data_IF_710466953613
#
_entry.id   IF_710466953613
#
_cell.length_a   1.000
_cell.length_b   1.000
_cell.length_c   1.000
_cell.angle_alpha   90.00
_cell.angle_beta   90.00
_cell.angle_gamma   90.00
#
_symmetry.space_group_name_H-M   'P 1'
#
loop_
_entity.id
_entity.type
_entity.pdbx_description
1 polymer ?
#
# COMPACT_ATOMS: atom_id res chain seq x y z
N UNK A 1 -30.44 -25.16 23.29
CA UNK A 1 -30.43 -24.26 22.45
C UNK A 1 -29.53 -24.86 21.16
N UNK A 2 -30.35 -25.20 20.24
CA UNK A 2 -28.98 -25.70 18.87
C UNK A 2 -28.26 -24.52 18.78
N UNK A 3 -26.87 -25.03 18.18
CA UNK A 3 -25.73 -24.24 17.83
C UNK A 3 -25.64 -23.81 16.30
N UNK A 4 -25.45 -22.41 16.25
CA UNK A 4 -26.04 -22.40 14.30
C UNK A 4 -24.81 -23.19 14.08
N UNK A 5 -25.16 -23.34 12.78
CA UNK A 5 -24.10 -24.08 11.83
C UNK A 5 -23.54 -23.05 11.28
N UNK A 6 -22.39 -23.66 10.61
CA UNK A 6 -21.26 -22.93 9.75
C UNK A 6 -21.68 -22.29 8.90
N UNK A 7 -22.21 -22.51 7.90
CA UNK A 7 -23.10 -21.68 6.94
C UNK A 7 -23.95 -20.35 7.33
N UNK A 8 -24.91 -20.77 8.72
CA UNK A 8 -25.37 -19.73 9.20
C UNK A 8 -24.33 -18.63 9.70
N UNK A 9 -23.15 -18.57 10.49
CA UNK A 9 -22.31 -17.95 10.94
C UNK A 9 -21.40 -17.10 10.05
N UNK A 10 -21.28 -17.88 8.66
CA UNK A 10 -20.66 -17.07 7.66
C UNK A 10 -21.48 -16.15 7.09
N UNK A 11 -22.87 -16.23 6.72
CA UNK A 11 -23.90 -15.70 6.16
C UNK A 11 -23.90 -14.40 7.29
N UNK A 12 -24.28 -14.39 8.57
CA UNK A 12 -24.35 -13.39 9.04
C UNK A 12 -22.77 -12.61 9.44
N UNK A 13 -22.04 -13.42 9.51
CA UNK A 13 -20.57 -12.44 9.61
C UNK A 13 -20.22 -11.76 7.96
N UNK A 14 -20.88 -12.24 7.46
CA UNK A 14 -20.39 -11.52 6.03
C UNK A 14 -21.60 -10.33 5.48
N UNK A 15 -22.96 -10.74 6.01
CA UNK A 15 -24.06 -10.12 5.08
C UNK A 15 -24.48 -8.70 6.58
N UNK A 16 -24.31 -9.35 7.84
CA UNK A 16 -24.56 -8.40 8.48
C UNK A 16 -23.44 -8.19 9.19
N UNK A 17 -22.24 -8.49 10.35
CA UNK A 17 -21.41 -7.88 10.65
C UNK A 17 -20.20 -7.18 10.15
N UNK A 18 -19.88 -8.00 9.08
CA UNK A 18 -18.53 -6.83 8.26
C UNK A 18 -19.41 -5.82 7.48
N UNK A 19 -20.47 -6.18 6.60
CA UNK A 19 -21.34 -5.20 6.32
C UNK A 19 -22.51 -3.74 6.94
N UNK A 20 -23.09 -4.53 7.59
CA UNK A 20 -23.97 -3.44 8.78
C UNK A 20 -22.84 -2.85 10.20
N UNK A 21 -22.21 -3.65 10.56
CA UNK A 21 -22.32 -3.24 11.89
C UNK A 21 -21.08 -2.99 11.84
N UNK A 22 -20.21 -3.46 10.96
CA UNK A 22 -18.67 -2.57 10.61
C UNK A 22 -18.48 -1.87 9.66
N UNK A 23 -18.94 -1.61 8.78
CA UNK A 23 -19.45 -0.98 7.39
C UNK A 23 -18.25 -1.19 6.79
N UNK A 24 -17.33 -2.51 7.10
CA UNK A 24 -16.17 -2.39 6.26
C UNK A 24 -16.50 -2.51 4.57
N UNK A 25 -14.93 -1.42 4.02
CA UNK A 25 -15.21 -1.85 2.62
C UNK A 25 -15.57 -3.02 1.07
N UNK A 26 -15.96 -2.73 0.57
CA UNK A 26 -16.08 -4.30 -0.30
C UNK A 26 -14.90 -4.96 -0.92
N UNK A 27 -13.89 -4.02 -0.71
CA UNK A 27 -12.40 -4.85 -0.88
C UNK A 27 -12.29 -5.87 0.27
N UNK A 28 -12.30 -4.99 1.37
CA UNK A 28 -12.38 -6.02 2.64
C UNK A 28 -13.02 -7.56 2.71
N UNK A 29 -14.44 -7.03 2.71
CA UNK A 29 -15.42 -8.15 2.57
C UNK A 29 -14.47 -9.12 1.22
N UNK A 30 -14.63 -8.90 -0.16
CA UNK A 30 -14.00 -9.58 -1.05
C UNK A 30 -12.77 -10.44 -0.10
N UNK A 31 -11.86 -9.60 0.16
CA UNK A 31 -10.55 -9.93 0.75
C UNK A 31 -10.71 -11.52 1.60
N UNK A 32 -11.64 -11.11 2.95
CA UNK A 32 -12.25 -12.18 3.88
C UNK A 32 -12.70 -13.36 3.02
N UNK A 33 -13.67 -13.22 2.59
CA UNK A 33 -14.74 -13.61 1.65
C UNK A 33 -13.73 -15.13 1.18
N UNK A 34 -12.48 -14.34 0.14
CA UNK A 34 -11.69 -15.32 -0.39
C UNK A 34 -10.36 -15.87 0.29
N UNK A 35 -9.88 -15.33 1.55
CA UNK A 35 -9.80 -16.53 2.73
C UNK A 35 -10.48 -17.36 3.26
N UNK A 36 -11.34 -17.08 3.51
CA UNK A 36 -12.75 -17.96 4.33
C UNK A 36 -12.85 -19.12 2.91
N UNK A 37 -13.17 -18.68 1.91
CA UNK A 37 -13.41 -20.01 0.88
C UNK A 37 -12.43 -20.63 0.51
N UNK A 38 -11.16 -20.40 0.84
CA UNK A 38 -9.39 -21.05 0.96
C UNK A 38 -9.24 -21.95 2.14
N UNK A 39 -9.42 -21.52 2.95
CA UNK A 39 -9.75 -22.24 3.88
C UNK A 39 -11.14 -23.24 4.60
N UNK A 40 -11.64 -23.37 3.80
CA UNK A 40 -12.98 -23.91 3.63
C UNK A 40 -12.66 -24.98 2.87
N UNK A 41 -12.10 -24.91 1.52
CA UNK A 41 -11.75 -25.72 0.46
C UNK A 41 -10.67 -26.76 1.56
N UNK A 42 -9.87 -26.19 2.31
CA UNK A 42 -8.74 -26.89 2.62
C UNK A 42 -9.58 -27.77 3.50
N UNK A 43 -9.73 -27.09 4.52
CA UNK A 43 -10.06 -28.03 5.62
C UNK A 43 -11.13 -29.28 5.43
N UNK A 44 -12.13 -29.07 4.12
CA UNK A 44 -12.79 -29.87 3.80
C UNK A 44 -11.84 -31.30 2.72
N UNK A 45 -10.90 -31.14 2.02
CA UNK A 45 -9.83 -31.95 1.84
C UNK A 45 -8.92 -32.45 3.07
N UNK A 46 -8.93 -32.00 4.06
CA UNK A 46 -8.57 -32.27 5.06
C UNK A 46 -9.14 -33.44 6.36
N UNK A 47 -10.44 -32.84 6.50
CA UNK A 47 -11.17 -33.59 7.14
C UNK A 47 -11.99 -34.64 6.18
N UNK A 48 -12.26 -34.62 5.11
CA UNK A 48 -12.77 -35.85 4.34
C UNK A 48 -13.88 -35.48 4.51
N UNK A 49 -14.58 -34.31 3.89
CA UNK A 49 -15.89 -33.89 4.45
C UNK A 49 -15.91 -32.92 2.56
N UNK A 50 -17.54 -32.84 2.60
CA UNK A 50 -17.50 -31.35 1.37
C UNK A 50 -18.03 -30.18 2.66
N UNK A 51 -17.91 -29.32 1.94
CA UNK A 51 -17.58 -28.10 2.63
C UNK A 51 -18.90 -27.77 3.47
N UNK A 52 -19.90 -27.80 2.74
CA UNK A 52 -20.98 -27.78 3.07
C UNK A 52 -21.76 -28.93 4.68
N UNK A 53 -20.66 -30.21 4.80
CA UNK A 53 -20.83 -30.52 6.15
C UNK A 53 -19.99 -30.40 7.35
N UNK A 54 -19.36 -29.06 6.88
CA UNK A 54 -17.87 -28.77 7.53
C UNK A 54 -18.82 -27.96 8.78
N UNK A 55 -18.17 -28.17 9.97
CA UNK A 55 -18.46 -27.42 11.45
C UNK A 55 -17.46 -26.58 11.78
N UNK A 56 -18.02 -25.15 12.81
CA UNK A 56 -17.00 -25.01 13.27
C UNK A 56 -15.64 -25.55 14.30
N UNK A 57 -16.02 -26.71 14.50
CA UNK A 57 -15.46 -27.54 15.69
C UNK A 57 -14.14 -28.11 14.38
N UNK A 58 -14.52 -28.59 13.23
CA UNK A 58 -13.42 -28.93 11.84
C UNK A 58 -12.60 -27.79 11.54
N UNK A 59 -13.01 -26.57 11.78
CA UNK A 59 -11.58 -25.39 11.90
C UNK A 59 -10.96 -25.35 13.02
N UNK A 60 -10.23 -26.58 13.71
CA UNK A 60 -9.65 -26.46 14.65
C UNK A 60 -8.12 -25.49 14.50
N UNK A 61 -7.13 -25.00 15.52
CA UNK A 61 -6.31 -24.05 15.31
C UNK A 61 -5.18 -25.30 13.99
N UNK A 62 -4.57 -26.25 14.46
CA UNK A 62 -4.07 -27.45 13.53
C UNK A 62 -4.28 -27.33 12.25
N UNK A 63 -5.74 -27.08 11.56
CA UNK A 63 -6.14 -27.08 10.77
C UNK A 63 -5.91 -26.01 9.99
N UNK A 64 -5.95 -24.98 11.11
CA UNK A 64 -6.02 -23.35 10.54
C UNK A 64 -4.15 -23.29 10.42
N UNK A 65 -3.52 -24.09 10.92
CA UNK A 65 -1.50 -23.38 10.75
C UNK A 65 -1.53 -24.96 9.59
N UNK A 66 -1.96 -25.43 9.32
CA UNK A 66 -1.77 -26.39 8.05
C UNK A 66 -2.43 -25.79 6.62
N UNK A 67 -3.51 -25.20 6.98
CA UNK A 67 -3.69 -23.98 5.50
C UNK A 67 -2.77 -23.12 5.56
N UNK A 68 -2.57 -22.56 6.42
CA UNK A 68 -1.37 -21.29 6.21
C UNK A 68 0.31 -21.48 6.25
N UNK A 69 0.30 -23.23 6.44
CA UNK A 69 1.79 -23.17 5.62
C UNK A 69 1.79 -24.21 4.34
N UNK A 70 0.36 -24.47 3.90
CA UNK A 70 -0.29 -25.30 2.44
C UNK A 70 -0.11 -23.43 1.82
N UNK A 71 -0.52 -22.19 2.42
CA UNK A 71 -0.59 -20.97 1.32
C UNK A 71 1.35 -20.28 0.93
N UNK A 72 2.05 -20.82 1.74
CA UNK A 72 3.47 -20.88 1.59
C UNK A 72 4.16 -21.68 0.20
N UNK A 73 3.77 -23.30 1.11
CA UNK A 73 4.60 -24.03 0.34
C UNK A 73 4.08 -24.27 -1.07
N UNK A 74 2.88 -24.32 -1.31
CA UNK A 74 1.65 -24.86 -2.41
C UNK A 74 1.55 -23.82 -3.44
N UNK A 75 1.15 -22.86 -2.48
CA UNK A 75 0.84 -21.51 -3.15
C UNK A 75 1.36 -20.36 -3.69
N UNK A 76 2.98 -20.43 -3.02
CA UNK A 76 4.08 -19.14 -3.00
C UNK A 76 3.54 -17.96 -2.63
N UNK A 77 2.87 -18.40 -1.32
CA UNK A 77 2.17 -16.76 -1.17
C UNK A 77 3.20 -15.93 0.11
N UNK A 78 3.78 -14.78 0.07
CA UNK A 78 4.73 -14.43 0.99
C UNK A 78 3.88 -14.44 1.98
N UNK A 79 4.56 -14.31 2.98
CA UNK A 79 4.27 -14.40 4.46
C UNK A 79 3.36 -13.00 4.91
N UNK A 80 3.16 -11.54 4.34
CA UNK A 80 2.55 -11.00 4.44
C UNK A 80 1.36 -11.11 3.67
N UNK A 81 1.08 -12.33 2.68
CA UNK A 81 -0.46 -12.46 2.29
C UNK A 81 -0.73 -13.62 3.27
N UNK A 82 0.20 -14.65 3.93
CA UNK A 82 -0.16 -15.52 4.89
C UNK A 82 -0.84 -15.06 6.26
N UNK A 83 -0.27 -13.92 6.69
CA UNK A 83 -0.77 -12.84 7.80
C UNK A 83 -2.08 -12.34 7.68
N UNK A 84 -2.20 -11.52 6.26
CA UNK A 84 -3.47 -10.90 5.57
C UNK A 84 -4.60 -11.95 5.72
N UNK A 85 -4.47 -13.19 5.42
CA UNK A 85 -5.49 -13.98 5.92
C UNK A 85 -5.74 -14.87 7.07
N UNK A 86 -4.70 -14.67 7.75
CA UNK A 86 -4.68 -15.25 9.02
C UNK A 86 -5.47 -14.23 10.01
N UNK A 87 -5.58 -12.88 9.49
CA UNK A 87 -6.05 -11.25 10.47
C UNK A 87 -7.57 -11.92 9.94
N UNK A 88 -8.54 -12.06 8.28
CA UNK A 88 -9.45 -12.44 8.48
C UNK A 88 -10.15 -13.58 9.10
N UNK A 89 -9.26 -15.05 9.21
CA UNK A 89 -9.69 -15.82 9.95
C UNK A 89 -9.56 -15.70 11.29
N UNK A 90 -9.03 -14.99 11.91
CA UNK A 90 -9.38 -14.62 13.23
C UNK A 90 -10.37 -13.55 13.54
N UNK A 91 -10.48 -13.14 12.86
CA UNK A 91 -11.60 -11.77 12.92
C UNK A 91 -12.92 -12.44 12.61
N UNK A 92 -13.22 -13.68 11.88
CA UNK A 92 -14.43 -14.42 11.54
C UNK A 92 -14.56 -15.19 13.08
N UNK A 93 -13.51 -16.05 13.61
CA UNK A 93 -13.61 -16.37 14.92
C UNK A 93 -13.68 -15.65 16.11
N UNK A 94 -13.52 -14.21 15.86
CA UNK A 94 -13.67 -13.84 17.33
C UNK A 94 -14.91 -13.10 17.17
N UNK A 95 -15.70 -12.91 15.60
CA UNK A 95 -16.89 -12.86 15.89
C UNK A 95 -17.73 -14.12 16.04
N UNK A 96 -17.39 -15.34 16.05
CA UNK A 96 -18.05 -16.27 16.63
C UNK A 96 -18.20 -16.63 17.68
N UNK A 97 -16.86 -16.21 18.26
CA UNK A 97 -16.50 -15.93 20.40
C UNK A 97 -17.71 -15.63 20.83
N UNK A 98 -17.90 -14.03 19.64
CA UNK A 98 -18.61 -13.70 20.58
C UNK A 98 -19.87 -13.38 20.77
N UNK A 99 -20.28 -13.84 19.45
CA UNK A 99 -22.04 -14.15 19.60
C UNK A 99 -22.52 -15.06 20.38
N UNK A 100 -21.49 -16.66 20.02
CA UNK A 100 -22.28 -17.78 20.41
C UNK A 100 -20.75 -18.16 21.80
N UNK A 101 -21.13 -17.53 23.17
CA UNK A 101 -19.97 -18.49 23.78
C UNK A 101 -20.11 -19.70 24.07
N UNK A 102 -20.70 -20.20 23.83
CA UNK A 102 -20.65 -21.69 24.05
C UNK A 102 -19.78 -22.10 23.19
N UNK A 103 -18.98 -21.53 22.24
CA UNK A 103 -18.21 -21.73 21.11
C UNK A 103 -16.84 -21.07 21.29
N UNK A 104 -16.66 -20.32 22.76
CA UNK A 104 -15.29 -19.18 22.83
C UNK A 104 -14.45 -20.75 22.99
N UNK A 105 -14.47 -21.75 23.68
CA UNK A 105 -12.85 -22.49 24.06
C UNK A 105 -12.86 -23.04 22.81
N UNK A 106 -13.69 -23.55 21.60
CA UNK A 106 -12.99 -23.99 20.52
C UNK A 106 -12.34 -22.95 19.56
N UNK A 107 -12.99 -21.72 19.45
CA UNK A 107 -12.47 -19.85 18.58
C UNK A 107 -11.21 -19.89 19.22
N UNK A 108 -10.46 -20.33 20.51
CA UNK A 108 -9.85 -19.45 21.58
C UNK A 108 -8.39 -19.88 21.11
N UNK A 109 -8.03 -21.26 20.50
CA UNK A 109 -6.61 -21.50 20.34
C UNK A 109 -6.40 -21.17 18.41
N UNK A 110 -7.69 -20.84 17.94
CA UNK A 110 -7.11 -20.01 17.02
C UNK A 110 -6.83 -18.66 16.83
N UNK A 111 -7.63 -17.89 17.39
CA UNK A 111 -7.79 -16.63 17.84
C UNK A 111 -5.52 -16.16 18.78
N UNK A 112 -5.62 -17.44 18.96
CA UNK A 112 -3.69 -17.29 19.76
C UNK A 112 -2.92 -17.96 18.91
N UNK A 113 -2.94 -18.17 17.37
CA UNK A 113 -1.94 -18.03 16.41
C UNK A 113 -1.35 -16.89 15.63
N UNK A 114 -0.01 -17.00 16.04
CA UNK A 114 0.90 -15.96 16.21
C UNK A 114 0.89 -15.39 14.46
N UNK A 115 1.46 -13.78 13.93
CA UNK A 115 1.40 -13.40 12.80
C UNK A 115 3.21 -13.76 13.02
N UNK A 116 3.61 -14.03 11.43
CA UNK A 116 4.77 -14.65 11.05
C UNK A 116 5.42 -13.05 10.88
N UNK A 117 6.70 -12.31 11.43
CA UNK A 117 7.76 -11.62 11.05
C UNK A 117 7.98 -11.65 9.66
N UNK A 118 7.24 -11.01 9.03
CA UNK A 118 7.65 -9.84 7.47
C UNK A 118 8.76 -9.24 7.70
N UNK A 119 9.72 -9.28 6.95
CA UNK A 119 10.84 -8.58 6.62
C UNK A 119 9.81 -6.87 5.40
N UNK A 120 10.48 -5.90 5.98
CA UNK A 120 9.50 -4.57 5.42
C UNK A 120 10.76 -4.65 4.36
N UNK A 121 10.32 -4.43 3.06
CA UNK A 121 11.13 -4.48 1.81
C UNK A 121 11.13 -2.85 2.23
N UNK A 122 12.61 -2.15 1.85
CA UNK A 122 12.80 -0.90 1.49
C UNK A 122 12.05 -0.26 0.51
N UNK A 123 11.21 0.89 0.76
CA UNK A 123 10.47 0.93 0.00
C UNK A 123 11.17 1.99 -1.85
N UNK A 124 11.10 1.62 -2.51
CA UNK A 124 11.34 2.10 -3.88
C UNK A 124 10.69 2.96 -3.93
N UNK A 125 11.38 4.21 -4.22
CA UNK A 125 11.16 5.49 -5.00
C UNK A 125 12.13 6.12 -5.57
N UNK A 126 11.83 6.41 -6.85
CA UNK A 126 12.55 7.42 -7.03
C UNK A 126 13.21 9.11 -7.37
N UNK A 127 14.38 8.62 -8.10
CA UNK A 127 15.40 10.42 -7.38
C UNK A 127 14.53 11.44 -8.58
N UNK A 128 14.41 12.54 -8.22
CA UNK A 128 14.47 13.78 -9.60
C UNK A 128 14.63 13.41 -11.01
N UNK A 129 15.62 12.75 -10.29
CA UNK A 129 16.09 12.58 -11.79
C UNK A 129 15.72 11.33 -12.55
N UNK A 130 16.10 10.11 -11.81
CA UNK A 130 14.70 8.64 -12.54
C UNK A 130 13.42 8.86 -12.63
N UNK A 131 12.54 10.01 -12.00
CA UNK A 131 11.11 11.03 -11.66
C UNK A 131 11.44 11.56 -13.41
N UNK A 132 11.91 13.04 -13.20
CA UNK A 132 12.19 13.04 -15.05
C UNK A 132 12.55 12.63 -16.09
N UNK A 133 13.42 11.39 -15.73
CA UNK A 133 13.63 10.31 -17.38
C UNK A 133 12.56 9.20 -17.31
N UNK A 134 11.95 8.94 -16.61
CA UNK A 134 10.82 8.09 -16.53
C UNK A 134 9.60 8.93 -17.26
N UNK A 135 9.49 10.44 -17.25
CA UNK A 135 8.26 11.10 -17.83
C UNK A 135 8.50 11.52 -19.59
N UNK A 136 10.20 11.65 -18.98
CA UNK A 136 10.74 11.96 -20.78
C UNK A 136 10.40 10.63 -21.65
N UNK A 137 10.18 9.13 -21.24
CA UNK A 137 10.09 8.22 -21.88
C UNK A 137 8.55 8.12 -22.32
N UNK A 138 7.63 9.32 -22.10
CA UNK A 138 6.23 9.44 -22.54
C UNK A 138 6.22 10.17 -23.82
N UNK A 139 5.91 9.98 -25.16
CA UNK A 139 5.95 10.23 -26.26
C UNK A 139 4.45 11.29 -25.81
N UNK A 140 4.14 12.54 -26.05
CA UNK A 140 2.74 13.07 -25.76
C UNK A 140 2.27 13.12 -26.85
N UNK A 141 2.92 13.14 -27.97
CA UNK A 141 1.84 13.04 -29.17
C UNK A 141 1.38 11.95 -29.60
N UNK A 142 1.82 11.04 -29.22
CA UNK A 142 1.09 9.69 -29.38
C UNK A 142 0.25 9.58 -29.05
N UNK A 143 -0.93 8.60 -29.60
CA UNK A 143 -2.32 7.86 -29.19
C UNK A 143 -2.07 7.93 -27.50
N UNK A 144 -2.90 8.63 -27.05
CA UNK A 144 -3.26 8.44 -25.29
C UNK A 144 -1.84 8.72 -24.62
N UNK A 145 -0.51 9.54 -25.17
CA UNK A 145 0.44 9.81 -24.74
C UNK A 145 -0.06 11.18 -23.72
N UNK A 146 -0.43 12.13 -23.90
CA UNK A 146 -0.92 12.87 -23.00
C UNK A 146 -1.23 12.47 -22.04
N UNK A 147 -2.59 11.60 -21.73
CA UNK A 147 -3.68 10.96 -20.85
C UNK A 147 -2.24 10.28 -19.94
N UNK A 148 -1.26 9.26 -21.05
CA UNK A 148 -0.10 8.92 -19.65
C UNK A 148 0.40 9.58 -18.91
N UNK A 149 1.01 10.81 -19.62
CA UNK A 149 1.90 12.04 -19.00
C UNK A 149 0.97 12.49 -17.84
N UNK A 150 -0.20 12.98 -17.93
CA UNK A 150 -1.08 13.21 -16.96
C UNK A 150 -1.16 12.46 -15.82
N UNK A 151 -1.25 11.52 -16.27
CA UNK A 151 -1.60 10.39 -15.10
C UNK A 151 -0.34 10.67 -14.37
N UNK A 152 0.72 10.28 -14.55
CA UNK A 152 2.05 9.46 -14.16
C UNK A 152 2.55 11.22 -13.67
N UNK A 153 2.02 12.23 -13.94
CA UNK A 153 2.43 13.64 -13.24
C UNK A 153 1.59 13.97 -12.23
N UNK A 154 0.53 13.95 -12.44
CA UNK A 154 -0.65 14.34 -11.41
C UNK A 154 -0.65 13.32 -10.07
N UNK A 155 -0.40 12.28 -10.31
CA UNK A 155 0.02 10.80 -9.48
C UNK A 155 1.00 11.36 -8.54
N UNK A 156 2.20 11.61 -9.16
CA UNK A 156 3.58 12.25 -8.44
C UNK A 156 2.74 13.46 -7.87
N UNK A 157 2.69 14.61 -8.31
CA UNK A 157 2.05 16.14 -7.76
C UNK A 157 1.52 15.93 -6.50
N UNK A 158 0.29 15.21 -6.28
CA UNK A 158 -0.47 15.02 -5.33
C UNK A 158 -0.29 14.07 -4.73
N UNK A 159 0.63 12.97 -4.98
CA UNK A 159 0.61 11.92 -3.91
C UNK A 159 -0.58 11.16 -3.84
N UNK A 160 -1.16 11.35 -4.52
CA UNK A 160 -2.45 10.84 -4.15
C UNK A 160 -2.05 9.12 -3.76
N UNK A 161 -3.10 8.20 -3.35
CA UNK A 161 -3.56 6.75 -4.24
C UNK A 161 -4.14 6.53 -5.18
N UNK A 162 -3.45 5.98 -6.17
CA UNK A 162 -3.98 5.53 -7.53
C UNK A 162 -5.44 5.66 -8.13
N UNK A 163 -6.12 5.04 -6.78
CA UNK A 163 -7.78 4.80 -6.73
C UNK A 163 -8.13 6.12 -6.46
N UNK A 164 -7.84 6.53 -5.49
CA UNK A 164 -8.20 8.37 -5.31
C UNK A 164 -7.93 9.42 -6.98
N UNK A 165 -6.65 9.03 -7.24
CA UNK A 165 -6.97 9.86 -8.51
C UNK A 165 -7.50 9.16 -9.65
N UNK A 166 -7.91 8.20 -9.83
CA UNK A 166 -8.57 7.03 -10.75
C UNK A 166 -10.38 7.54 -10.45
N UNK A 167 -10.76 8.22 -8.88
CA UNK A 167 -11.81 8.50 -9.01
C UNK A 167 -11.62 10.26 -9.48
N UNK A 168 -11.06 10.62 -9.70
CA UNK A 168 -11.11 11.89 -10.09
C UNK A 168 -12.01 12.50 -11.35
N UNK A 169 -12.77 13.66 -11.11
CA UNK A 169 -13.62 14.12 -12.47
C UNK A 169 -12.73 15.57 -12.43
N UNK A 170 -12.96 16.01 -13.95
CA UNK A 170 -12.61 17.29 -13.75
C UNK A 170 -12.74 18.44 -12.61
N UNK A 171 -14.23 18.30 -12.40
CA UNK A 171 -15.37 19.22 -10.80
C UNK A 171 -14.12 19.30 -9.97
N UNK A 172 -13.20 18.45 -9.68
CA UNK A 172 -12.76 18.02 -8.47
C UNK A 172 -11.44 19.37 -8.33
N UNK A 173 -10.34 19.82 -9.66
CA UNK A 173 -9.77 20.47 -9.85
C UNK A 173 -10.06 21.98 -10.01
N UNK A 174 -9.43 22.78 -8.62
CA UNK A 174 -9.58 24.15 -8.79
C UNK A 174 -8.51 24.72 -9.19
N UNK A 175 -8.52 25.51 -10.74
CA UNK A 175 -7.16 25.81 -11.33
C UNK A 175 -6.52 27.00 -11.23
N UNK A 176 -7.78 28.03 -10.62
CA UNK A 176 -7.83 29.46 -10.21
C UNK A 176 -6.64 29.51 -9.22
N UNK A 177 -6.14 30.79 -8.45
CA UNK A 177 -4.95 30.58 -7.94
C UNK A 177 -5.69 31.21 -6.61
N UNK A 178 -4.85 30.01 -5.43
CA UNK A 178 -4.35 29.18 -5.51
C UNK A 178 -4.80 27.39 -5.91
N UNK A 179 -4.02 27.21 -6.92
CA UNK A 179 -4.92 25.93 -7.88
C UNK A 179 -4.57 24.74 -6.80
N UNK A 180 -5.75 23.93 -6.98
CA UNK A 180 -5.81 22.53 -5.74
C UNK A 180 -6.45 21.93 -6.56
N UNK A 181 -6.84 20.07 -6.28
CA UNK A 181 -7.58 19.27 -6.92
C UNK A 181 -8.38 19.10 -5.10
N UNK A 182 -9.38 18.17 -5.39
CA UNK A 182 -9.78 17.86 -4.14
C UNK A 182 -9.65 16.77 -4.12
N UNK A 183 -8.82 15.71 -2.97
CA UNK A 183 -8.64 14.08 -2.98
C UNK A 183 -9.66 13.47 -1.98
N UNK A 184 -10.56 12.83 -2.67
CA UNK A 184 -11.86 11.56 -1.34
C UNK A 184 -10.87 10.77 -1.17
N UNK A 185 -10.41 10.32 0.19
CA UNK A 185 -9.69 8.68 0.34
C UNK A 185 -11.00 8.28 1.30
N UNK A 186 -10.06 6.68 1.41
CA UNK A 186 -10.66 6.26 2.40
C UNK A 186 -11.69 6.74 3.63
N UNK A 187 -13.11 6.38 3.68
CA UNK A 187 -14.12 6.92 4.97
C UNK A 187 -14.71 8.57 4.55
N UNK A 188 -14.56 8.56 3.24
CA UNK A 188 -14.77 9.95 2.16
C UNK A 188 -14.18 10.86 3.05
N UNK A 189 -12.88 10.89 3.69
CA UNK A 189 -12.21 11.68 4.00
C UNK A 189 -11.84 12.71 2.70
N UNK A 190 -12.23 13.78 2.88
CA UNK A 190 -11.31 14.96 1.72
C UNK A 190 -10.38 15.25 2.09
N UNK A 191 -9.23 15.84 1.11
CA UNK A 191 -8.54 16.73 1.70
C UNK A 191 -8.07 17.57 0.11
N UNK A 192 -7.39 18.60 0.14
CA UNK A 192 -7.16 19.80 -0.66
C UNK A 192 -5.55 19.36 -0.68
N UNK A 193 -5.07 19.00 -2.25
CA UNK A 193 -3.56 18.20 -2.59
C UNK A 193 -3.84 20.26 -3.30
N UNK A 194 -2.40 21.28 -2.88
CA UNK A 194 -1.99 22.21 -3.61
C UNK A 194 -1.68 21.69 -5.29
N UNK A 195 -1.56 22.26 -6.21
CA UNK A 195 -1.15 21.92 -7.49
C UNK A 195 -0.07 23.05 -7.61
N UNK A 196 0.50 22.58 -8.16
CA UNK A 196 2.42 23.53 -8.81
C UNK A 196 1.43 23.89 -9.73
N UNK A 197 1.58 25.19 -10.75
CA UNK A 197 1.33 26.91 -11.83
C UNK A 197 1.17 25.55 -12.81
N UNK A 198 2.06 24.85 -13.07
CA UNK A 198 2.64 24.47 -14.37
C UNK A 198 1.71 22.78 -14.02
N UNK A 199 1.39 22.26 -13.14
CA UNK A 199 -0.05 20.96 -12.66
C UNK A 199 -1.11 21.23 -13.24
N UNK A 200 -1.18 22.78 -12.52
CA UNK A 200 -2.77 23.31 -13.48
C UNK A 200 -2.93 23.56 -14.31
N UNK A 201 -1.65 24.04 -15.06
CA UNK A 201 -1.98 24.32 -16.91
C UNK A 201 -1.38 22.99 -17.49
N UNK A 202 -1.16 22.18 -17.03
CA UNK A 202 -1.08 20.36 -17.38
C UNK A 202 -2.53 19.98 -17.41
N UNK A 203 -3.19 20.19 -16.31
CA UNK A 203 -4.62 19.71 -16.47
C UNK A 203 -5.26 20.71 -17.44
N UNK A 204 -5.19 21.37 -17.74
CA UNK A 204 -6.14 22.61 -18.08
C UNK A 204 -6.08 22.62 -19.67
N UNK A 205 -4.76 22.49 -20.07
CA UNK A 205 -4.26 21.80 -21.52
C UNK A 205 -5.13 20.05 -22.13
N UNK A 206 -4.91 19.73 -21.03
CA UNK A 206 -6.07 18.05 -21.04
C UNK A 206 -6.96 18.15 -21.52
N UNK A 207 -7.69 19.06 -20.58
CA UNK A 207 -9.14 18.73 -20.39
C UNK A 207 -9.91 20.10 -21.88
N UNK A 208 -8.84 20.17 -22.29
CA UNK A 208 -9.20 21.65 -23.28
C UNK A 208 -8.89 20.42 -24.82
N UNK A 209 -7.55 20.04 -24.70
CA UNK A 209 -7.68 19.23 -26.00
C UNK A 209 -8.71 17.41 -26.33
N UNK A 210 -9.02 17.27 -24.75
CA UNK A 210 -9.75 16.43 -24.47
C UNK A 210 -11.67 17.24 -25.43
N UNK A 211 -11.75 18.42 -25.25
CA UNK A 211 -13.04 19.23 -25.70
C UNK A 211 -14.13 18.89 -24.32
N UNK A 212 -13.22 19.35 -23.57
CA UNK A 212 -13.76 18.84 -21.72
C UNK A 212 -13.47 20.11 -20.73
N UNK A 213 -14.81 20.22 -20.01
CA UNK A 213 -14.94 21.47 -19.10
C UNK A 213 -14.28 20.89 -17.50
N UNK A 214 -14.59 21.63 -16.65
CA UNK A 214 -14.09 21.65 -15.14
C UNK A 214 -15.32 20.96 -14.97
N UNK A 215 -16.67 21.37 -14.99
CA UNK A 215 -17.81 21.16 -14.67
C UNK A 215 -18.15 19.82 -15.13
N UNK A 216 -17.34 18.94 -15.70
CA UNK A 216 -17.52 17.60 -16.48
C UNK A 216 -17.40 16.55 -14.91
N UNK A 217 -18.47 15.24 -15.16
CA UNK A 217 -18.71 14.87 -14.03
C UNK A 217 -17.76 13.54 -14.40
N UNK A 218 -17.82 13.31 -16.12
CA UNK A 218 -17.43 11.88 -16.60
C UNK A 218 -15.49 11.48 -15.66
N UNK A 219 -15.23 10.51 -15.47
CA UNK A 219 -13.58 10.36 -15.04
C UNK A 219 -12.66 11.22 -15.59
N UNK A 220 -12.04 11.85 -14.92
CA UNK A 220 -10.72 12.81 -15.40
C UNK A 220 -9.70 11.64 -16.17
N UNK A 221 -8.99 10.58 -15.65
CA UNK A 221 -8.50 9.76 -16.93
C UNK A 221 -9.44 8.80 -17.32
N UNK A 222 -9.58 8.60 -18.59
CA UNK A 222 -11.04 7.43 -19.31
C UNK A 222 -9.73 6.61 -20.05
N UNK A 223 -10.26 5.34 -20.25
CA UNK A 223 -9.72 4.20 -20.87
C UNK A 223 -10.52 4.58 -22.14
N UNK A 224 -9.94 3.63 -22.97
CA UNK A 224 -9.97 3.69 -24.94
C UNK A 224 -11.64 3.62 -25.09
N UNK A 225 -12.56 2.84 -24.33
CA UNK A 225 -13.69 2.66 -24.35
C UNK A 225 -14.84 4.06 -23.82
N UNK A 226 -13.84 5.19 -23.14
CA UNK A 226 -14.25 6.44 -22.70
C UNK A 226 -14.69 6.23 -21.50
N UNK A 227 -14.48 4.63 -20.69
CA UNK A 227 -14.98 4.43 -19.59
C UNK A 227 -14.29 4.90 -18.18
N UNK A 228 -14.17 5.01 -17.09
CA UNK A 228 -12.73 4.91 -16.51
C UNK A 228 -12.01 4.17 -16.43
N UNK A 229 -10.69 4.83 -16.12
CA UNK A 229 -9.11 3.67 -16.13
C UNK A 229 -9.34 3.26 -15.48
N UNK A 230 -9.21 2.05 -15.08
CA UNK A 230 -8.84 0.94 -13.50
C UNK A 230 -7.50 0.97 -14.12
N UNK A 231 -7.33 0.50 -12.37
CA UNK A 231 -6.12 0.19 -11.32
C UNK A 231 -5.16 -0.61 -12.14
N UNK A 232 -5.40 -1.39 -13.09
CA UNK A 232 -4.57 -2.31 -13.75
C UNK A 232 -3.90 -1.50 -14.97
N UNK A 233 -5.15 -0.91 -15.41
CA UNK A 233 -4.68 0.16 -16.57
C UNK A 233 -3.28 1.35 -16.48
N UNK A 234 -4.11 1.46 -15.33
CA UNK A 234 -3.00 2.72 -14.43
C UNK A 234 -1.25 2.21 -14.18
N UNK A 235 -1.48 0.93 -14.26
CA UNK A 235 -0.12 0.37 -14.06
C UNK A 235 0.77 -0.80 -14.66
N UNK A 236 -0.15 -0.68 -15.78
CA UNK A 236 0.34 -1.33 -17.08
C UNK A 236 1.20 0.03 -17.63
N UNK A 237 0.58 1.26 -17.60
CA UNK A 237 1.07 2.63 -18.30
C UNK A 237 2.05 2.46 -17.39
N UNK A 238 2.32 2.28 -15.83
CA UNK A 238 3.76 3.16 -15.21
C UNK A 238 4.63 2.08 -15.86
N UNK A 239 4.45 0.73 -16.21
CA UNK A 239 5.65 0.04 -16.25
C UNK A 239 5.86 -0.39 -17.78
N UNK A 240 5.01 -0.32 -18.47
CA UNK A 240 5.70 0.30 -19.93
C UNK A 240 6.10 1.21 -20.19
N UNK A 241 6.35 2.64 -19.47
CA UNK A 241 7.49 3.33 -19.47
C UNK A 241 8.26 3.58 -18.57
N UNK A 242 8.23 2.59 -17.21
CA UNK A 242 9.75 2.24 -16.51
C UNK A 242 10.39 1.42 -17.44
N UNK A 243 10.08 0.20 -17.85
CA UNK A 243 10.50 -0.61 -18.69
C UNK A 243 11.50 0.32 -19.96
N UNK A 244 11.03 1.30 -20.55
CA UNK A 244 11.56 2.11 -21.45
C UNK A 244 13.09 2.89 -20.93
N UNK A 245 12.48 3.27 -19.67
CA UNK A 245 13.34 4.23 -18.93
C UNK A 245 14.62 3.17 -18.76
N UNK A 246 14.51 2.41 -17.78
CA UNK A 246 15.02 0.88 -17.76
C UNK A 246 16.40 0.92 -18.41
N UNK A 247 15.64 0.90 -19.84
CA UNK A 247 17.15 0.72 -20.65
C UNK A 247 17.97 1.30 -21.25
N UNK A 248 17.49 2.73 -20.39
CA UNK A 248 18.98 3.50 -20.46
C UNK A 248 19.59 4.17 -19.48
N UNK A 249 18.59 3.79 -17.91
CA UNK A 249 19.12 3.75 -16.87
C UNK A 249 19.00 2.99 -16.28
N UNK A 250 19.88 1.84 -16.24
CA UNK A 250 20.05 0.15 -15.27
C UNK A 250 19.22 0.85 -13.68
N UNK A 251 19.70 1.43 -13.42
CA UNK A 251 20.27 1.60 -11.88
C UNK A 251 17.83 1.48 -11.31
N UNK A 252 17.19 2.09 -12.25
CA UNK A 252 15.95 2.02 -11.84
C UNK A 252 15.84 0.76 -11.90
N UNK A 253 16.08 -0.30 -12.56
CA UNK A 253 15.37 -1.84 -12.41
C UNK A 253 15.74 -2.35 -11.07
N UNK A 254 16.83 -2.21 -10.23
CA UNK A 254 16.98 -2.65 -8.99
C UNK A 254 16.08 -2.66 -8.15
N UNK A 255 14.80 -1.75 -8.32
CA UNK A 255 13.71 -1.38 -7.32
C UNK A 255 12.30 -1.64 -7.97
N UNK A 256 11.39 -2.15 -7.42
CA UNK A 256 10.14 -2.53 -7.25
C UNK A 256 9.33 -1.20 -7.20
N UNK A 257 9.39 -0.95 -8.39
CA UNK A 257 8.37 0.59 -8.70
C UNK A 257 7.18 0.07 -9.10
N UNK A 258 6.02 0.40 -8.63
CA UNK A 258 4.79 0.56 -8.30
C UNK A 258 3.74 1.77 -8.30
N UNK A 259 2.62 2.03 -8.85
CA UNK A 259 1.99 3.09 -8.53
C UNK A 259 2.07 3.88 -7.26
N UNK A 260 1.72 2.81 -5.69
CA UNK A 260 2.42 3.34 -4.17
C UNK A 260 3.59 3.60 -4.74
N UNK A 261 4.64 3.51 -4.97
CA UNK A 261 6.06 4.01 -5.29
C UNK A 261 6.16 5.40 -5.43
N UNK A 262 5.08 5.64 -6.60
CA UNK A 262 4.96 7.44 -7.06
C UNK A 262 4.93 8.11 -5.75
N UNK A 263 3.93 7.48 -4.98
CA UNK A 263 2.97 8.42 -3.60
C UNK A 263 4.73 8.35 -2.61
N UNK A 264 5.05 7.41 -2.47
CA UNK A 264 6.63 7.32 -1.67
C UNK A 264 7.22 8.10 -2.41
N UNK A 265 7.46 8.33 -3.57
CA UNK A 265 8.56 9.12 -4.19
C UNK A 265 8.77 10.41 -4.14
N UNK A 266 7.24 11.00 -4.01
CA UNK A 266 6.75 12.49 -3.60
C UNK A 266 6.62 12.55 -2.06
N UNK A 267 6.73 12.05 -1.11
CA UNK A 267 6.86 11.42 -0.12
C UNK A 267 8.35 12.11 0.51
N UNK A 268 8.76 10.99 0.06
CA UNK A 268 10.55 11.14 -0.17
C UNK A 268 11.29 12.58 -0.35
N UNK A 269 10.98 12.90 -2.10
CA UNK A 269 11.10 14.42 -2.33
C UNK A 269 10.56 15.36 -1.14
N UNK A 270 9.46 15.50 -0.26
CA UNK A 270 9.23 16.65 0.04
C UNK A 270 10.07 16.24 1.55
N UNK A 271 10.16 15.47 1.76
CA UNK A 271 11.15 15.17 3.43
C UNK A 271 12.70 15.90 2.65
N UNK A 272 13.56 15.90 1.80
CA UNK A 272 14.48 15.89 1.61
C UNK A 272 14.86 17.40 1.09
N UNK A 273 13.63 18.14 0.62
CA UNK A 273 13.74 19.47 0.34
C UNK A 273 13.42 20.14 1.90
N UNK A 274 13.24 19.16 3.03
CA UNK A 274 12.81 20.08 4.40
C UNK A 274 11.45 20.20 5.09
N UNK A 275 10.76 19.89 4.17
CA UNK A 275 9.10 19.48 5.10
C UNK A 275 9.15 18.72 6.31
N UNK A 276 8.49 19.29 6.99
CA UNK A 276 8.59 18.76 8.50
C UNK A 276 7.24 17.24 8.44
N UNK A 277 7.74 15.82 8.76
CA UNK A 277 7.10 14.82 8.64
C UNK A 277 5.77 15.01 8.74
N UNK A 278 5.52 15.57 9.95
CA UNK A 278 3.66 16.24 10.21
C UNK A 278 2.96 16.48 8.82
N UNK A 279 3.98 17.52 7.99
CA UNK A 279 2.87 18.52 7.02
C UNK A 279 3.07 17.29 5.97
N UNK A 280 4.21 16.20 5.66
CA UNK A 280 4.14 15.04 4.80
C UNK A 280 2.87 14.60 4.89
N UNK A 281 2.54 14.26 6.27
CA UNK A 281 1.57 13.51 6.36
C UNK A 281 0.09 13.71 6.11
N UNK A 282 -0.08 15.31 6.38
CA UNK A 282 -1.28 15.87 6.15
C UNK A 282 -1.21 15.83 4.61
N UNK A 283 0.10 16.59 3.95
CA UNK A 283 -0.80 16.36 2.37
C UNK A 283 -0.70 14.97 2.43
N UNK A 284 -0.20 14.22 2.24
CA UNK A 284 -0.15 13.00 2.02
C UNK A 284 -2.14 11.86 2.13
N UNK A 285 -2.67 12.57 3.46
CA UNK A 285 -3.86 12.07 4.27
C UNK A 285 -3.42 11.03 4.93
N UNK A 286 -2.13 10.81 5.63
CA UNK A 286 -2.35 9.16 6.41
C UNK A 286 -2.84 9.72 7.77
N UNK A 287 -3.49 8.74 8.50
CA UNK A 287 -4.29 8.79 9.02
C UNK A 287 -3.62 8.45 10.28
N UNK A 288 -2.36 7.48 10.12
CA UNK A 288 -1.34 7.13 11.34
C UNK A 288 0.32 7.90 10.87
N UNK A 289 0.66 8.40 11.55
CA UNK A 289 1.87 8.48 12.10
C UNK A 289 2.97 7.80 11.40
N UNK A 290 3.07 6.33 11.92
CA UNK A 290 3.36 4.65 11.14
C UNK A 290 3.56 4.42 10.07
N UNK A 291 2.50 5.13 9.13
CA UNK A 291 2.42 5.21 7.42
C UNK A 291 3.75 6.10 7.66
N UNK A 292 3.94 6.99 7.97
CA UNK A 292 4.93 8.46 7.68
C UNK A 292 6.05 7.94 8.19
N UNK A 293 6.29 7.35 8.87
CA UNK A 293 7.77 7.12 9.96
C UNK A 293 8.93 5.89 9.09
N UNK A 294 8.07 5.42 8.39
CA UNK A 294 8.99 4.47 7.30
C UNK A 294 9.84 5.40 6.63
N UNK A 295 9.13 6.28 5.94
CA UNK A 295 9.62 7.13 5.28
C UNK A 295 11.72 7.93 5.86
N UNK A 296 11.17 8.12 7.27
CA UNK A 296 12.63 8.86 7.90
C UNK A 296 13.42 7.38 8.43
N UNK A 297 13.05 6.66 7.84
CA UNK A 297 13.96 5.36 8.61
C UNK A 297 14.91 4.94 6.82
N UNK A 298 14.39 5.59 6.08
CA UNK A 298 14.60 5.23 4.34
C UNK A 298 15.73 5.78 3.75
N UNK A 299 16.07 7.18 4.51
CA UNK A 299 16.96 8.18 4.24
C UNK A 299 18.48 8.58 4.82
N UNK A 300 19.86 7.53 4.15
CA UNK A 300 20.58 7.72 5.27
C UNK A 300 21.14 9.43 4.73
N UNK A 301 20.84 10.08 3.99
CA UNK A 301 21.53 11.63 3.85
C UNK A 301 20.55 12.23 4.31
N UNK A 302 19.34 12.50 4.56
CA UNK A 302 18.93 12.63 5.05
C UNK A 302 19.22 12.94 6.93
N UNK A 303 20.13 11.60 7.64
CA UNK A 303 20.70 11.57 8.50
C UNK A 303 21.29 11.99 9.11
N UNK A 304 22.52 11.81 7.78
CA UNK A 304 24.06 12.52 7.25
C UNK A 304 23.46 14.20 7.55
N UNK A 305 22.67 14.89 6.39
CA UNK A 305 22.30 16.09 7.23
C UNK A 305 21.88 16.93 8.42
N UNK A 306 21.24 15.85 9.28
CA UNK A 306 20.70 16.23 10.40
C UNK A 306 21.89 16.48 11.56
N UNK A 307 22.99 15.11 11.21
CA UNK A 307 24.17 14.95 11.89
C UNK A 307 25.01 16.22 11.78
N UNK A 308 24.63 16.92 10.66
CA UNK A 308 25.72 17.64 10.07
C UNK A 308 25.34 19.23 10.62
N UNK A 309 24.16 19.20 10.46
CA UNK A 309 23.53 19.90 11.30
C UNK A 309 23.54 20.39 13.14
N UNK A 310 23.45 19.17 13.02
CA UNK A 310 23.42 19.07 15.09
C UNK A 310 24.95 19.93 15.61
N UNK A 311 25.85 20.27 14.95
CA UNK A 311 26.59 21.01 15.58
C UNK A 311 27.41 20.38 17.03
N UNK A 312 27.36 18.90 17.08
CA UNK A 312 28.24 17.83 17.94
C UNK A 312 29.67 18.63 17.98
N UNK A 313 30.25 18.12 18.89
CA UNK A 313 31.44 18.58 19.43
C UNK A 313 32.00 17.46 18.43
N UNK A 314 32.91 17.89 17.20
CA UNK A 314 33.28 17.27 16.36
C UNK A 314 34.68 16.11 17.04
N UNK A 315 34.49 14.91 17.15
CA UNK A 315 35.33 13.87 18.00
C UNK A 315 37.24 14.47 17.37
N UNK A 316 37.51 14.78 18.34
CA UNK A 316 39.30 15.10 17.99
C UNK A 316 40.02 14.25 18.06
N UNK A 317 39.99 14.25 16.69
CA UNK A 317 41.19 12.95 16.36
C UNK A 317 42.10 12.47 17.52
N UNK A 318 42.14 11.98 18.52
CA UNK A 318 42.99 11.42 19.45
C UNK A 318 43.87 10.51 18.66
N UNK A 319 45.09 10.55 18.51
CA UNK A 319 46.16 9.74 17.92
C UNK A 319 45.67 8.22 18.29
N UNK A 320 45.03 7.25 17.39
CA UNK A 320 45.00 6.15 17.68
C UNK A 320 46.21 6.00 18.36
N UNK A 321 46.37 5.13 19.34
CA UNK A 321 47.80 4.22 20.13
C UNK A 321 47.20 2.93 18.80
N UNK A 322 48.70 2.83 18.08
CA UNK A 322 48.43 1.52 17.55
C UNK A 322 48.81 0.37 18.51
N UNK A 323 47.32 -0.08 18.19
CA UNK A 323 47.60 -1.47 19.24
C UNK A 323 48.54 -2.10 18.66
N UNK A 324 49.60 -2.52 19.36
CA UNK A 324 50.88 -2.88 18.93
C UNK A 324 51.33 -4.52 20.02
N UNK A 325 49.58 -4.97 20.47
CA UNK A 325 49.23 -5.85 20.56
C UNK A 325 48.29 -6.75 20.10
N UNK A 326 48.77 -8.17 20.24
CA UNK A 326 47.76 -8.87 19.35
C UNK A 326 46.59 -9.00 19.99
N UNK A 327 45.28 -9.34 19.25
CA UNK A 327 44.28 -9.48 19.89
C UNK A 327 44.46 -10.24 20.77
N UNK A 328 44.99 -11.61 20.96
CA UNK A 328 45.45 -12.22 22.07
C UNK A 328 46.16 -12.25 22.91
N UNK A 329 46.60 -10.83 23.22
CA UNK A 329 47.15 -10.68 24.25
C UNK A 329 46.69 -9.74 24.65
N UNK A 330 45.69 -9.02 24.65
CA UNK A 330 44.39 -8.09 25.01
C UNK A 330 43.31 -8.83 25.12
N UNK A 331 42.83 -9.70 25.17
CA UNK A 331 42.23 -11.11 25.91
C UNK A 331 42.72 -11.57 27.06
N UNK A 332 43.82 -12.06 26.62
CA UNK A 332 44.43 -12.58 27.66
C UNK A 332 44.68 -11.72 29.85
N UNK A 333 44.75 -10.54 28.91
CA UNK A 333 44.50 -9.00 29.80
C UNK A 333 43.09 -8.55 30.71
N UNK A 334 42.30 -9.69 30.31
CA UNK A 334 40.83 -9.23 30.21
C UNK A 334 40.61 -10.52 31.59
#
# INVERSE_FOLDING_TARGET
MKLPTLPTLLSAFFLRYLAVERGVSPHTTTSYRDAMKLLLQFAAVRCRRSVDQLVIEDLTAPVVLDFLANLETSRGNTIRTRNSRLAAVQTFFRYVAGREPALAATCSPVLSIPAKKALRPLLGYLSEQELGHLLAQIDRLAERGERDYVLLSILYDTGARIQELLDLTPRDFHLESPPFVCVRGKGRRERLCPLLPQSARLVQQFLAAEGRQLNDQQPFLQNGRGGRLGRHGARYILLKYLRRATTTMPTMARRIISPHSMRHTKAMHLLQSGVPLVMVKDFLGHVDMKSTEVYVQADLEMKRKALDSANGPQPTQAPTPLLSSSLIEWLEAL
#
